data_IF_449702859607
#
_entry.id   IF_449702859607
#
_cell.length_a   1.000
_cell.length_b   1.000
_cell.length_c   1.000
_cell.angle_alpha   90.00
_cell.angle_beta   90.00
_cell.angle_gamma   90.00
#
_symmetry.space_group_name_H-M   'P 1'
#
loop_
_entity.id
_entity.type
_entity.pdbx_description
1 polymer ?
#
# COMPACT_ATOMS: atom_id res chain seq x y z
N UNK A 1 12.40 5.39 5.97
CA UNK A 1 11.23 4.93 5.08
C UNK A 1 10.00 4.73 5.51
N UNK A 2 9.08 5.35 4.73
CA UNK A 2 7.81 4.95 5.11
C UNK A 2 7.38 4.28 4.50
N UNK A 3 6.36 3.11 5.06
CA UNK A 3 4.82 1.93 4.25
C UNK A 3 5.05 1.98 2.77
N UNK A 4 4.61 2.99 2.24
CA UNK A 4 4.78 3.31 0.64
C UNK A 4 5.53 3.90 0.35
N UNK A 5 6.82 3.76 0.34
CA UNK A 5 7.96 4.52 0.27
C UNK A 5 8.45 5.83 0.72
N UNK A 6 7.41 6.91 0.45
CA UNK A 6 7.41 7.74 0.92
C UNK A 6 5.89 8.40 1.91
N UNK A 7 5.50 9.50 2.46
CA UNK A 7 4.57 10.53 2.77
C UNK A 7 3.38 10.18 1.20
N UNK A 8 2.44 9.14 1.76
CA UNK A 8 1.21 9.42 0.71
C UNK A 8 0.31 10.93 1.17
N UNK A 9 -0.05 11.48 -0.09
CA UNK A 9 -0.65 13.26 0.02
C UNK A 9 -2.40 12.78 -0.52
N UNK A 10 -2.70 11.85 -0.45
CA UNK A 10 -3.95 11.57 -1.76
C UNK A 10 -4.88 11.75 -1.20
N UNK A 11 -5.95 10.46 -1.58
CA UNK A 11 -7.06 10.42 -0.49
C UNK A 11 -6.93 8.96 0.28
N UNK A 12 -7.41 9.13 1.52
CA UNK A 12 -8.16 7.51 1.95
C UNK A 12 -9.45 7.42 1.65
N UNK A 13 -9.30 6.00 1.08
CA UNK A 13 -10.27 5.27 0.61
C UNK A 13 -11.20 4.15 2.02
N UNK A 14 -10.59 3.96 2.92
CA UNK A 14 -10.73 3.33 4.11
C UNK A 14 -12.63 2.69 4.52
N UNK A 15 -13.49 3.55 4.25
CA UNK A 15 -14.52 3.59 3.78
C UNK A 15 -15.29 3.84 2.37
N UNK A 16 -16.02 3.03 1.91
CA UNK A 16 -16.59 2.97 0.36
C UNK A 16 -16.89 3.97 -0.09
N UNK A 17 -18.09 4.15 1.07
CA UNK A 17 -18.28 5.66 0.25
C UNK A 17 -18.06 6.98 0.64
N UNK A 18 -16.96 6.98 1.65
CA UNK A 18 -16.30 8.29 2.12
C UNK A 18 -14.98 8.37 1.51
N UNK A 19 -14.82 9.19 0.80
CA UNK A 19 -13.01 9.70 0.18
C UNK A 19 -12.51 11.09 0.91
N UNK A 20 -11.92 11.09 1.54
CA UNK A 20 -10.87 11.92 2.09
C UNK A 20 -9.18 12.09 1.84
N UNK A 21 -9.03 13.84 1.88
CA UNK A 21 -8.12 13.44 2.17
C UNK A 21 -7.12 13.58 3.40
N UNK A 22 -5.61 12.43 3.14
CA UNK A 22 -4.76 12.07 4.17
C UNK A 22 -4.87 13.09 5.09
N UNK A 23 -5.36 13.15 6.14
CA UNK A 23 -4.84 14.21 6.92
C UNK A 23 -3.70 13.88 8.25
N UNK A 24 -3.70 12.93 8.57
CA UNK A 24 -2.89 12.21 9.87
C UNK A 24 -1.76 11.83 9.57
N UNK A 25 -1.02 11.73 10.45
CA UNK A 25 0.55 11.22 10.42
C UNK A 25 0.76 9.92 10.48
N UNK A 26 -0.66 8.84 10.88
CA UNK A 26 -0.46 7.75 11.68
C UNK A 26 -1.03 6.86 10.42
N UNK A 27 -1.69 7.84 9.36
CA UNK A 27 -1.81 7.09 7.99
C UNK A 27 -0.71 6.87 7.31
N UNK A 28 0.05 7.41 7.43
CA UNK A 28 1.38 7.13 6.32
C UNK A 28 2.62 6.18 7.57
N UNK A 29 2.36 5.56 8.62
CA UNK A 29 3.18 4.43 8.99
C UNK A 29 2.35 3.21 9.19
N UNK A 30 0.73 2.85 9.05
CA UNK A 30 0.10 1.67 9.50
C UNK A 30 -0.37 1.76 10.88
N UNK A 31 -1.28 0.65 11.76
CA UNK A 31 -1.11 0.64 12.94
C UNK A 31 -2.07 1.75 13.23
N UNK A 32 -3.20 2.33 12.38
CA UNK A 32 -3.96 3.43 12.61
C UNK A 32 -4.73 3.06 13.49
N UNK A 33 -5.18 1.79 14.27
CA UNK A 33 -6.29 1.33 14.69
C UNK A 33 -6.39 2.13 16.51
N UNK A 34 -7.26 2.14 17.39
CA UNK A 34 -7.52 3.58 17.98
C UNK A 34 -7.47 4.81 18.07
N UNK A 35 -6.08 4.79 17.02
CA UNK A 35 -5.93 6.62 16.66
C UNK A 35 -6.45 7.63 15.65
N UNK A 36 -7.07 6.59 14.52
CA UNK A 36 -7.56 7.15 13.36
C UNK A 36 -9.02 6.63 13.88
N UNK A 37 -10.02 8.23 13.19
CA UNK A 37 -11.17 7.83 13.69
C UNK A 37 -12.21 6.92 12.18
N UNK A 38 -11.37 7.13 11.14
CA UNK A 38 -11.42 6.59 10.22
C UNK A 38 -11.07 4.91 9.96
N UNK A 39 -10.36 4.62 10.73
CA UNK A 39 -10.03 3.01 10.92
C UNK A 39 -11.01 2.01 10.38
N UNK A 40 -11.17 0.96 9.61
CA UNK A 40 -12.36 0.56 9.43
C UNK A 40 -12.82 -0.14 10.72
N UNK A 41 -14.00 -0.59 11.19
CA UNK A 41 -14.17 -1.83 12.24
C UNK A 41 -13.65 -3.20 11.84
N UNK A 42 -13.35 -3.85 12.59
CA UNK A 42 -13.15 -5.33 12.60
C UNK A 42 -11.51 -5.98 12.47
N UNK A 43 -11.73 -6.91 11.97
CA UNK A 43 -10.24 -7.88 11.83
C UNK A 43 -9.46 -7.31 10.66
N UNK A 44 -9.62 -5.82 10.17
CA UNK A 44 -8.64 -6.02 8.76
C UNK A 44 -6.88 -5.48 9.24
N UNK A 45 -6.44 -5.52 8.26
CA UNK A 45 -4.57 -5.37 8.66
C UNK A 45 -4.54 -3.85 9.43
N UNK A 46 -3.86 -3.99 10.13
CA UNK A 46 -3.24 -2.86 10.40
C UNK A 46 -2.01 -2.03 9.36
N UNK A 47 -1.15 -2.93 8.64
CA UNK A 47 -0.33 -2.24 8.19
C UNK A 47 0.05 -3.69 7.34
N UNK A 48 0.25 -2.64 5.81
CA UNK A 48 0.49 -3.10 5.13
C UNK A 48 2.32 -2.82 4.45
N UNK A 49 3.42 -3.91 4.24
CA UNK A 49 4.66 -3.45 3.68
C UNK A 49 5.14 -4.39 2.74
N UNK A 50 5.45 -3.05 1.66
CA UNK A 50 6.08 -3.54 0.10
C UNK A 50 7.60 -3.27 0.46
N UNK A 51 7.94 -4.45 -0.64
CA UNK A 51 9.41 -4.22 -1.19
C UNK A 51 9.70 -4.55 -2.36
N UNK A 52 10.67 -3.69 -2.97
CA UNK A 52 10.82 -4.22 -4.47
C UNK A 52 11.72 -5.41 -4.48
N UNK A 53 11.18 -6.60 -5.33
CA UNK A 53 12.58 -7.71 -5.06
C UNK A 53 13.27 -7.93 -6.25
N UNK A 54 12.94 -7.40 -7.59
CA UNK A 54 13.27 -7.26 -8.80
C UNK A 54 12.82 -5.73 -9.23
N UNK A 55 13.62 -4.96 -10.18
CA UNK A 55 13.15 -4.12 -11.28
C UNK A 55 14.12 -4.04 -12.46
N UNK A 56 12.95 -4.76 -13.64
CA UNK A 56 13.47 -5.05 -14.93
C UNK A 56 13.11 -4.06 -15.63
N UNK A 57 13.45 -4.25 -17.14
CA UNK A 57 13.10 -3.22 -18.35
C UNK A 57 11.43 -3.19 -18.53
N UNK A 58 10.75 -4.39 -18.22
CA UNK A 58 9.56 -5.10 -18.53
C UNK A 58 8.28 -4.73 -17.18
N UNK A 59 9.21 -4.54 -15.71
CA UNK A 59 8.00 -4.32 -15.13
C UNK A 59 8.99 -4.66 -13.44
N UNK A 60 8.11 -4.93 -12.35
CA UNK A 60 8.95 -4.76 -10.92
C UNK A 60 8.24 -6.35 -10.27
N UNK A 61 9.20 -6.94 -9.87
CA UNK A 61 8.57 -8.41 -9.02
C UNK A 61 9.01 -7.31 -7.33
N UNK A 62 7.70 -7.50 -7.01
CA UNK A 62 7.36 -6.97 -5.28
C UNK A 62 6.86 -8.08 -4.32
N UNK A 63 7.60 -7.97 -3.53
CA UNK A 63 6.88 -8.70 -2.10
C UNK A 63 6.04 -7.79 -0.84
N UNK A 64 5.16 -8.43 -0.32
CA UNK A 64 3.94 -7.35 0.64
C UNK A 64 4.18 -8.53 1.73
N UNK A 65 3.67 -8.20 2.68
CA UNK A 65 3.47 -8.56 4.25
C UNK A 65 2.50 -7.42 4.50
N UNK A 66 1.04 -8.56 4.77
CA UNK A 66 0.29 -8.10 5.43
C UNK A 66 0.16 -7.87 7.11
N UNK A 67 0.48 -6.95 8.13
CA UNK A 67 0.38 -7.05 9.69
C UNK A 67 -0.73 -6.63 10.40
N UNK A 68 -1.17 -7.69 11.32
CA UNK A 68 -2.04 -7.24 12.46
C UNK A 68 -1.40 -7.69 13.55
N UNK A 69 -1.89 -6.75 14.69
CA UNK A 69 -1.52 -7.01 15.61
C UNK A 69 0.07 -6.65 16.04
N UNK A 70 0.97 -6.17 15.26
CA UNK A 70 1.98 -5.95 14.96
C UNK A 70 2.91 -7.49 14.68
N UNK A 71 2.43 -8.17 14.18
CA UNK A 71 3.06 -9.39 13.44
C UNK A 71 2.27 -9.74 12.40
N UNK A 72 3.01 -10.38 11.43
CA UNK A 72 2.93 -10.89 9.84
C UNK A 72 1.39 -11.49 9.97
N UNK A 73 0.35 -11.87 9.07
CA UNK A 73 -0.45 -12.14 9.59
C UNK A 73 -0.76 -12.96 7.84
N UNK A 74 -0.25 -12.15 6.75
CA UNK A 74 -0.39 -12.49 5.22
C UNK A 74 0.43 -12.13 4.37
N UNK A 75 1.65 -12.38 3.64
CA UNK A 75 2.07 -12.61 2.53
C UNK A 75 1.69 -12.78 1.32
N UNK A 76 2.48 -12.21 0.31
CA UNK A 76 2.40 -12.53 -1.12
C UNK A 76 3.59 -11.74 -2.22
N UNK A 77 3.50 -12.21 -3.67
CA UNK A 77 4.51 -11.65 -4.33
C UNK A 77 3.26 -10.81 -5.59
N UNK A 78 3.81 -9.64 -5.87
CA UNK A 78 3.09 -9.34 -6.74
C UNK A 78 4.19 -8.57 -8.35
N UNK A 79 3.04 -8.70 -9.33
CA UNK A 79 4.11 -8.60 -10.54
C UNK A 79 3.55 -7.33 -11.44
N UNK A 80 4.09 -6.18 -11.05
CA UNK A 80 3.92 -4.86 -11.77
C UNK A 80 4.24 -4.76 -13.22
N UNK A 81 3.70 -4.61 -14.45
CA UNK A 81 3.50 -4.75 -15.98
C UNK A 81 4.03 -3.27 -16.06
N UNK A 82 5.00 -2.91 -16.76
CA UNK A 82 5.26 -1.50 -17.10
C UNK A 82 4.65 -1.34 -18.54
N UNK A 83 4.86 -2.04 -19.62
CA UNK A 83 3.68 -1.89 -20.42
C UNK A 83 2.75 -1.56 -20.12
N UNK A 84 1.78 -2.83 -19.61
CA UNK A 84 0.54 -3.09 -19.26
C UNK A 84 -0.41 -1.53 -18.34
N UNK A 85 0.88 -1.16 -17.24
CA UNK A 85 0.62 0.38 -16.39
C UNK A 85 -0.29 -1.01 -15.09
N UNK A 86 -0.34 -1.57 -14.96
CA UNK A 86 -1.20 -2.46 -13.87
C UNK A 86 -0.19 -3.50 -13.21
N UNK A 87 -1.21 -4.38 -11.97
CA UNK A 87 -0.67 -5.44 -11.83
C UNK A 87 -0.95 -6.32 -12.05
N UNK A 88 -0.41 -7.57 -12.68
CA UNK A 88 -0.71 -8.96 -13.48
C UNK A 88 -1.76 -10.10 -13.12
N UNK A 89 -1.81 -9.64 -11.48
CA UNK A 89 -3.28 -10.41 -10.83
C UNK A 89 -3.70 -9.42 -10.14
N UNK A 90 -4.92 -9.61 -9.55
CA UNK A 90 -5.92 -8.81 -9.15
C UNK A 90 -5.69 -9.19 -7.62
N UNK A 91 -5.58 -8.08 -6.89
CA UNK A 91 -5.13 -7.72 -5.56
C UNK A 91 -6.60 -7.49 -4.85
N UNK A 92 -6.84 -8.23 -3.69
CA UNK A 92 -8.23 -8.16 -3.21
C UNK A 92 -7.14 -8.02 -1.78
N UNK A 93 -8.20 -6.94 -0.63
CA UNK A 93 -9.12 -6.36 -0.84
C UNK A 93 -8.43 -4.54 -1.94
N UNK A 94 -9.72 -3.95 -2.54
CA UNK A 94 -9.08 -3.13 -2.73
C UNK A 94 -8.40 -1.93 -2.45
N UNK A 95 -8.49 -1.63 -1.04
CA UNK A 95 -7.25 -0.93 -0.33
C UNK A 95 -5.89 -1.47 -0.48
N UNK A 96 -5.68 -2.76 -0.53
CA UNK A 96 -4.37 -3.27 -0.81
C UNK A 96 -3.94 -2.82 -1.86
N UNK A 97 -4.63 -3.27 -3.05
CA UNK A 97 -4.60 -2.76 -4.25
C UNK A 97 -3.86 -1.36 -4.43
N UNK A 98 -4.83 -0.30 -4.22
CA UNK A 98 -4.47 0.80 -4.10
C UNK A 98 -3.05 1.11 -3.09
N UNK A 99 -2.74 0.79 -1.98
CA UNK A 99 -1.87 0.77 -1.39
C UNK A 99 -0.16 0.33 -2.52
N UNK A 100 -0.47 -0.67 -2.92
CA UNK A 100 0.79 -1.07 -3.78
C UNK A 100 0.79 -0.35 -5.12
N UNK A 101 -0.16 0.09 -5.84
CA UNK A 101 -0.02 1.02 -6.74
C UNK A 101 0.45 2.70 -6.05
N UNK A 102 0.28 3.05 -5.05
CA UNK A 102 0.84 4.44 -4.48
C UNK A 102 2.30 4.40 -4.02
N UNK A 103 2.59 2.98 -3.61
CA UNK A 103 4.20 1.91 -3.38
C UNK A 103 4.85 1.93 -4.65
N UNK A 104 4.40 1.84 -6.15
CA UNK A 104 5.01 1.54 -6.78
C UNK A 104 5.49 3.36 -7.98
N UNK A 105 4.31 4.34 -7.70
CA UNK A 105 4.50 5.30 -8.08
C UNK A 105 5.71 6.13 -7.45
N UNK A 106 5.60 5.89 -6.04
CA UNK A 106 6.62 6.61 -5.28
C UNK A 106 7.88 6.07 -5.47
N UNK A 107 7.92 4.65 -5.65
CA UNK A 107 9.29 3.94 -5.98
C UNK A 107 9.86 4.50 -7.55
N UNK A 108 9.10 4.47 -8.46
CA UNK A 108 9.15 5.43 -9.71
C UNK A 108 9.72 6.69 -9.91
N UNK A 109 8.78 7.52 -8.73
CA UNK A 109 8.88 8.77 -8.62
C UNK A 109 10.84 8.80 -8.26
N UNK A 110 11.34 8.20 -6.94
CA UNK A 110 12.51 8.35 -6.42
C UNK A 110 13.43 7.57 -7.42
N UNK A 111 13.01 7.32 -8.38
CA UNK A 111 14.54 6.25 -9.47
C UNK A 111 14.62 7.57 -10.14
N UNK A 112 13.47 8.56 -11.02
CA UNK A 112 14.23 9.48 -11.15
C UNK A 112 14.73 11.16 -10.85
N UNK A 113 14.79 10.94 -9.42
CA UNK A 113 15.80 11.80 -8.70
C UNK A 113 17.21 11.42 -8.91
#
# INVERSE_FOLDING_TARGET
MLPLGESWSGFCRALPDDVHAVSDACCNVGYARETCGRFPPGEGPDAVRFTISRHEPAGLSIYYVIERDHHPFAHGALEYSFPAGCFMTPLEPETVARQAYAYVESYLRRKKE
#
